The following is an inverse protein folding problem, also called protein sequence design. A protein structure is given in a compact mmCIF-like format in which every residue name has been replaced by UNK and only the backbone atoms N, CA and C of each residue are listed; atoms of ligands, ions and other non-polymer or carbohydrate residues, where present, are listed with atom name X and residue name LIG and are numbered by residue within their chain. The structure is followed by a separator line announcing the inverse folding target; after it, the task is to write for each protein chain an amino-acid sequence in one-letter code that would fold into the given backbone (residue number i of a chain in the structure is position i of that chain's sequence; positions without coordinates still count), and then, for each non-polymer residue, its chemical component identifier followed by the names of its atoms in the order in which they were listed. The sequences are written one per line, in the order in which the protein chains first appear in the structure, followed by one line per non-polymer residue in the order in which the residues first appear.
data_IF_517778214042
#
_entry.id   IF_517778214042
#
_cell.length_a   1.000
_cell.length_b   1.000
_cell.length_c   1.000
_cell.angle_alpha   90.00
_cell.angle_beta   90.00
_cell.angle_gamma   90.00
#
_symmetry.space_group_name_H-M   'P 1'
#
loop_
_entity.id
_entity.type
_entity.pdbx_description
1 polymer ?
#
# COMPACT_ATOMS: atom_id res chain seq x y z
N UNK A 1 14.22 -7.16 -7.03
CA UNK A 1 14.90 -7.57 -8.07
C UNK A 1 14.54 -6.64 -9.03
N UNK A 2 15.67 -5.85 -9.65
CA UNK A 2 15.28 -4.89 -10.86
C UNK A 2 15.51 -6.23 -11.72
N UNK A 3 14.27 -6.23 -13.05
CA UNK A 3 14.34 -6.61 -13.95
C UNK A 3 15.04 -5.64 -14.85
N UNK A 4 16.11 -5.79 -14.69
CA UNK A 4 16.66 -4.55 -15.95
C UNK A 4 17.39 -5.93 -16.66
N UNK A 5 17.33 -5.54 -17.84
CA UNK A 5 18.59 -5.44 -18.90
C UNK A 5 18.28 -7.09 -19.59
N UNK A 6 17.19 -7.46 -20.17
CA UNK A 6 17.68 -7.84 -21.33
C UNK A 6 17.74 -6.84 -22.90
N UNK A 7 18.77 -6.42 -23.27
CA UNK A 7 18.36 -5.23 -23.97
C UNK A 7 18.84 -5.99 -25.45
N UNK A 8 17.73 -5.42 -26.57
CA UNK A 8 17.88 -6.04 -27.70
C UNK A 8 18.98 -5.26 -28.35
N UNK A 9 19.79 -4.62 -28.46
CA UNK A 9 21.32 -4.37 -28.38
C UNK A 9 21.87 -5.17 -28.40
N UNK A 10 21.99 -5.85 -26.97
CA UNK A 10 22.96 -7.08 -27.07
C UNK A 10 23.17 -8.32 -27.80
N UNK A 11 22.03 -8.03 -28.67
CA UNK A 11 22.22 -9.26 -30.36
C UNK A 11 21.87 -8.82 -31.18
N UNK A 12 23.31 -8.12 -31.70
CA UNK A 12 22.71 -6.80 -32.56
C UNK A 12 22.45 -7.89 -34.41
N UNK A 13 22.37 -9.23 -34.01
CA UNK A 13 23.46 -10.08 -35.35
C UNK A 13 21.41 -10.72 -35.31
N UNK A 14 21.23 -11.00 -34.29
CA UNK A 14 19.19 -11.02 -34.39
C UNK A 14 18.76 -10.07 -34.27
N UNK A 15 18.69 -9.07 -33.77
CA UNK A 15 17.85 -7.75 -34.23
C UNK A 15 18.07 -6.16 -34.75
N UNK A 16 19.71 -6.24 -34.92
CA UNK A 16 20.15 -5.12 -35.93
C UNK A 16 19.36 -5.10 -37.24
N UNK A 17 19.68 -3.88 -37.89
CA UNK A 17 19.61 -3.30 -39.31
C UNK A 17 19.35 -4.60 -40.44
N UNK A 18 20.17 -5.45 -40.04
CA UNK A 18 20.15 -6.48 -40.91
C UNK A 18 20.39 -8.12 -39.99
N UNK A 19 20.05 -7.92 -39.43
CA UNK A 19 19.55 -8.92 -38.23
C UNK A 19 18.47 -10.08 -38.95
N UNK A 20 18.33 -11.68 -38.24
CA UNK A 20 17.44 -12.10 -39.00
C UNK A 20 16.05 -12.41 -38.66
N UNK A 21 16.28 -11.65 -37.20
CA UNK A 21 14.85 -11.67 -36.74
C UNK A 21 14.29 -10.41 -36.49
N UNK A 22 14.91 -9.08 -37.31
CA UNK A 22 14.36 -7.81 -37.48
C UNK A 22 12.90 -7.93 -37.37
N UNK A 23 11.93 -8.46 -37.98
CA UNK A 23 10.60 -8.95 -38.24
C UNK A 23 9.93 -9.09 -37.11
N UNK A 24 10.67 -9.93 -35.74
CA UNK A 24 10.04 -10.49 -34.63
C UNK A 24 10.21 -9.45 -33.27
N UNK A 25 11.28 -8.48 -33.87
CA UNK A 25 11.82 -7.49 -32.86
C UNK A 25 10.90 -6.39 -32.19
N UNK A 26 10.00 -5.93 -32.72
CA UNK A 26 8.71 -5.26 -32.12
C UNK A 26 8.07 -6.12 -31.23
N UNK A 27 7.60 -7.45 -31.64
CA UNK A 27 6.96 -8.08 -30.24
C UNK A 27 7.37 -8.44 -29.37
N UNK A 28 8.65 -9.19 -29.64
CA UNK A 28 9.94 -8.80 -28.05
C UNK A 28 10.14 -8.41 -27.48
N UNK A 29 10.40 -6.74 -28.02
CA UNK A 29 10.05 -5.59 -27.19
C UNK A 29 8.70 -5.12 -26.71
N UNK A 30 7.51 -5.32 -27.15
CA UNK A 30 6.32 -5.34 -26.68
C UNK A 30 6.46 -6.22 -25.18
N UNK A 31 7.04 -7.90 -25.09
CA UNK A 31 6.50 -8.59 -24.19
C UNK A 31 7.72 -7.94 -23.45
N UNK A 32 8.80 -7.90 -23.34
CA UNK A 32 9.56 -7.47 -22.29
C UNK A 32 9.19 -6.38 -21.30
N UNK A 33 8.66 -5.20 -21.97
CA UNK A 33 7.99 -4.25 -21.24
C UNK A 33 6.58 -4.45 -20.71
N UNK A 34 5.89 -5.06 -20.86
CA UNK A 34 5.12 -5.55 -20.67
C UNK A 34 5.45 -6.55 -19.38
N UNK A 35 6.47 -7.92 -19.10
CA UNK A 35 6.94 -7.85 -17.88
C UNK A 35 7.89 -7.44 -17.13
N UNK A 36 7.95 -6.30 -17.29
CA UNK A 36 8.86 -5.14 -16.55
C UNK A 36 7.47 -4.68 -16.30
N UNK A 37 6.53 -3.88 -16.70
CA UNK A 37 5.37 -3.16 -16.04
C UNK A 37 4.84 -4.30 -14.94
N UNK A 38 4.64 -5.78 -15.72
CA UNK A 38 3.92 -6.48 -14.49
C UNK A 38 4.93 -6.61 -12.93
N UNK A 39 6.03 -6.82 -13.51
CA UNK A 39 6.54 -6.67 -11.77
C UNK A 39 6.73 -5.96 -11.42
N UNK A 40 6.35 -4.95 -12.03
CA UNK A 40 7.04 -3.20 -11.06
C UNK A 40 5.07 -3.43 -10.43
N UNK A 41 3.96 -3.46 -10.78
CA UNK A 41 2.86 -3.72 -10.56
C UNK A 41 2.56 -4.74 -8.97
N UNK A 42 3.41 -6.04 -9.60
CA UNK A 42 3.09 -6.97 -8.85
C UNK A 42 4.24 -6.59 -7.11
N UNK A 43 5.16 -6.13 -7.29
CA UNK A 43 6.50 -5.32 -6.36
C UNK A 43 5.42 -4.00 -5.52
N UNK A 44 4.78 -3.47 -5.97
CA UNK A 44 4.04 -1.97 -5.87
C UNK A 44 2.75 -2.76 -4.92
N UNK A 45 1.74 -4.09 -5.53
CA UNK A 45 0.87 -4.86 -4.67
C UNK A 45 1.60 -5.04 -3.33
N UNK A 46 2.41 -6.23 -3.81
CA UNK A 46 3.21 -6.60 -2.36
C UNK A 46 3.77 -6.04 -1.63
N UNK A 47 4.13 -4.75 -1.60
CA UNK A 47 4.43 -3.55 -0.71
C UNK A 47 3.16 -3.21 0.04
N UNK A 48 1.98 -3.12 -0.43
CA UNK A 48 0.84 -2.31 -0.06
C UNK A 48 0.14 -3.61 0.99
N UNK A 49 0.09 -4.67 0.47
CA UNK A 49 -0.57 -5.84 0.97
C UNK A 49 0.51 -6.06 2.19
N UNK A 50 1.75 -6.09 2.71
CA UNK A 50 2.63 -5.95 3.90
C UNK A 50 2.21 -4.95 4.76
N UNK A 51 2.12 -3.76 4.16
CA UNK A 51 1.65 -2.49 4.94
C UNK A 51 0.38 -2.89 5.73
N UNK A 52 -0.80 -3.32 4.76
CA UNK A 52 -1.90 -4.01 5.45
C UNK A 52 -1.80 -4.93 6.37
N UNK A 53 -1.29 -6.29 6.01
CA UNK A 53 -0.66 -6.95 7.01
C UNK A 53 -0.22 -6.38 8.21
N UNK A 54 0.72 -5.62 8.35
CA UNK A 54 1.49 -5.23 9.73
C UNK A 54 0.14 -4.27 10.60
N UNK A 55 -0.27 -3.09 9.71
CA UNK A 55 -1.53 -2.43 10.64
C UNK A 55 -2.50 -3.54 11.44
N UNK A 56 -2.65 -4.33 10.59
CA UNK A 56 -3.98 -5.63 11.04
C UNK A 56 -3.37 -6.52 12.25
N UNK A 57 -2.07 -7.01 12.38
CA UNK A 57 -0.85 -7.82 13.14
C UNK A 57 -0.46 -6.65 14.38
N UNK A 58 -0.34 -5.51 14.06
CA UNK A 58 -0.33 -3.73 15.49
C UNK A 58 -1.71 -3.77 16.13
N UNK A 59 -2.71 -4.13 15.44
CA UNK A 59 -3.91 -4.04 15.76
C UNK A 59 -3.84 -5.18 17.10
N UNK A 60 -3.85 -6.32 16.46
CA UNK A 60 -4.52 -7.22 17.15
C UNK A 60 -3.66 -8.01 18.67
N UNK A 61 -1.96 -7.42 18.32
CA UNK A 61 -0.84 -7.72 18.98
C UNK A 61 -1.09 -6.93 20.38
N UNK A 62 -1.87 -5.19 20.40
CA UNK A 62 -2.14 -4.50 21.36
C UNK A 62 -3.58 -5.57 22.02
N UNK A 63 -4.13 -6.12 21.60
CA UNK A 63 -5.05 -6.82 22.61
C UNK A 63 -4.36 -8.23 23.08
N UNK A 64 -3.42 -8.45 22.81
CA UNK A 64 -2.79 -10.07 23.11
C UNK A 64 -1.99 -9.86 24.51
N UNK A 65 -1.46 -8.32 24.91
CA UNK A 65 -0.95 -8.10 25.69
C UNK A 65 -2.00 -7.58 26.98
N UNK A 66 -1.32 -8.37 27.85
CA UNK A 66 -2.68 -7.83 29.15
C UNK A 66 -2.41 -6.57 29.43
N UNK A 67 -1.23 -5.34 29.17
CA UNK A 67 -0.98 -4.36 29.34
C UNK A 67 -1.81 -3.33 28.61
N UNK A 68 -1.96 -3.80 26.93
CA UNK A 68 -2.56 -3.03 26.09
C UNK A 68 -3.90 -2.97 26.56
N UNK A 69 -4.77 -4.18 26.79
CA UNK A 69 -6.19 -4.07 27.59
C UNK A 69 -5.68 -2.45 28.96
N UNK A 70 -5.12 -2.91 29.16
CA UNK A 70 -4.75 -1.83 30.49
C UNK A 70 -4.87 -0.32 30.26
N UNK A 71 -3.64 -0.19 28.90
CA UNK A 71 -3.34 1.14 28.24
C UNK A 71 -4.77 1.59 27.81
N UNK A 72 -5.69 0.71 27.07
CA UNK A 72 -6.54 1.69 25.90
C UNK A 72 -8.19 1.51 27.16
N UNK A 73 -7.60 0.44 28.37
CA UNK A 73 -8.89 0.99 29.65
C UNK A 73 -8.08 1.86 30.59
N UNK A 74 -6.84 2.31 30.54
CA UNK A 74 -6.65 3.78 31.57
C UNK A 74 -7.22 4.86 31.00
N UNK A 75 -7.21 5.14 29.64
CA UNK A 75 -8.75 6.33 29.22
C UNK A 75 -10.31 5.79 29.48
N UNK A 76 -10.06 4.40 29.85
CA UNK A 76 -11.39 4.03 30.22
C UNK A 76 -11.93 3.82 31.45
N UNK A 77 -11.01 3.30 32.32
CA UNK A 77 -10.97 3.14 33.79
C UNK A 77 -11.03 4.47 34.61
N UNK A 78 -10.53 5.46 33.72
CA UNK A 78 -10.07 6.96 34.30
C UNK A 78 -11.94 7.24 34.42
N UNK A 79 -12.76 7.18 33.49
CA UNK A 79 -14.01 7.71 33.09
C UNK A 79 -15.30 6.81 33.30
N UNK A 80 -14.83 5.49 33.30
CA UNK A 80 -15.93 3.96 33.03
C UNK A 80 -15.14 2.86 33.65
N UNK A 81 -15.82 2.18 34.29
CA UNK A 81 -15.39 0.87 35.12
C UNK A 81 -15.63 -0.56 34.10
N UNK A 82 -14.99 -1.11 34.14
CA UNK A 82 -14.95 -2.87 33.58
C UNK A 82 -14.82 -3.90 34.30
N UNK A 83 -15.14 -3.79 35.38
CA UNK A 83 -15.47 -4.70 36.79
C UNK A 83 -16.84 -4.80 37.48
N UNK A 84 -17.27 -5.77 37.27
CA UNK A 84 -19.29 -5.79 38.22
C UNK A 84 -19.08 -4.97 39.32
N UNK A 85 -20.16 -4.17 39.26
CA UNK A 85 -20.32 -3.59 40.62
C UNK A 85 -20.51 -3.57 41.50
N UNK A 86 -19.13 -2.89 42.59
CA UNK A 86 -19.05 -2.87 43.85
C UNK A 86 -21.03 -3.77 44.23
N UNK A 87 -21.26 -4.02 45.36
CA UNK A 87 -22.25 -4.13 45.82
C UNK A 87 -22.96 -3.01 46.45
N UNK A 88 -22.17 -1.81 47.23
CA UNK A 88 -22.40 -0.69 47.50
C UNK A 88 -22.38 0.46 46.74
N UNK A 89 -21.92 0.04 45.73
CA UNK A 89 -22.40 1.08 44.00
C UNK A 89 -23.47 0.56 42.97
N UNK A 90 -24.29 -0.58 43.12
CA UNK A 90 -24.93 -1.32 42.51
C UNK A 90 -26.25 -0.64 42.28
N UNK A 91 -26.91 0.59 43.54
CA UNK A 91 -27.44 1.16 42.72
C UNK A 91 -27.50 2.57 42.35
N UNK A 92 -26.07 2.88 41.93
CA UNK A 92 -25.51 4.64 41.36
C UNK A 92 -25.75 4.41 40.05
N UNK A 93 -26.47 5.04 39.62
CA UNK A 93 -27.60 4.93 37.81
C UNK A 93 -25.77 5.69 37.36
N UNK A 94 -25.29 6.81 38.00
CA UNK A 94 -24.26 7.07 37.09
C UNK A 94 -22.54 6.12 37.26
N UNK A 95 -22.84 5.25 37.54
CA UNK A 95 -22.12 3.77 38.17
C UNK A 95 -22.33 3.05 36.89
N UNK A 96 -23.76 2.66 36.77
CA UNK A 96 -24.13 1.46 36.12
C UNK A 96 -24.65 2.13 34.14
N UNK A 97 -24.66 3.32 34.00
CA UNK A 97 -24.44 3.79 32.65
C UNK A 97 -23.27 3.54 32.84
N UNK A 98 -21.94 4.04 33.25
CA UNK A 98 -20.28 4.15 33.08
C UNK A 98 -20.11 2.84 32.78
N UNK A 99 -20.60 1.64 33.64
CA UNK A 99 -20.17 0.25 33.38
C UNK A 99 -20.50 -0.15 31.86
N UNK A 100 -21.67 -0.15 31.71
CA UNK A 100 -22.26 -0.35 30.42
C UNK A 100 -21.95 0.10 29.41
N UNK A 101 -21.46 1.46 29.32
CA UNK A 101 -20.77 1.94 28.05
C UNK A 101 -19.35 1.20 28.07
N UNK A 102 -19.41 0.78 29.35
CA UNK A 102 -17.47 -0.03 29.52
C UNK A 102 -17.52 -1.13 28.98
N UNK A 103 -18.50 -1.87 28.86
CA UNK A 103 -19.06 -2.99 28.46
C UNK A 103 -18.88 -3.27 27.41
N UNK A 104 -20.08 -2.03 26.38
CA UNK A 104 -20.26 -2.41 25.20
C UNK A 104 -19.38 -1.70 24.43
N UNK A 105 -18.52 -0.89 24.68
CA UNK A 105 -17.06 -0.74 24.15
C UNK A 105 -16.14 -1.99 23.90
N UNK A 106 -16.00 -2.88 25.43
CA UNK A 106 -15.39 -4.33 25.39
C UNK A 106 -15.76 -5.03 24.09
N UNK A 107 -17.55 -5.48 24.20
CA UNK A 107 -17.88 -6.18 23.20
C UNK A 107 -17.92 -5.50 21.37
N UNK A 108 -17.46 -4.35 21.16
CA UNK A 108 -17.44 -4.10 19.73
C UNK A 108 -15.91 -4.21 19.26
N UNK A 109 -15.20 -3.99 20.27
CA UNK A 109 -13.85 -4.03 19.86
C UNK A 109 -13.48 -5.63 19.82
N UNK A 110 -14.03 -6.67 20.52
CA UNK A 110 -13.95 -8.23 20.25
C UNK A 110 -14.61 -8.13 18.93
N UNK A 111 -15.54 -7.75 18.34
CA UNK A 111 -15.93 -7.97 16.92
C UNK A 111 -15.40 -7.16 15.73
N UNK A 112 -14.79 -6.09 16.11
CA UNK A 112 -13.74 -5.28 15.44
C UNK A 112 -12.39 -6.71 15.45
N UNK A 113 -12.21 -7.39 16.21
CA UNK A 113 -10.50 -7.67 16.33
C UNK A 113 -10.95 -9.36 15.37
N UNK A 114 -12.21 -9.83 15.72
CA UNK A 114 -12.68 -11.17 14.76
C UNK A 114 -12.70 -10.61 13.34
N UNK A 115 -12.61 -9.64 12.99
CA UNK A 115 -13.05 -9.10 11.71
C UNK A 115 -12.11 -8.53 11.04
N UNK A 116 -10.81 -8.17 11.80
CA UNK A 116 -9.39 -8.10 11.84
C UNK A 116 -8.78 -9.55 11.24
N UNK A 117 -8.69 -10.22 12.22
CA UNK A 117 -8.45 -11.76 12.27
C UNK A 117 -9.03 -12.25 10.50
N UNK A 118 -10.12 -12.26 10.09
CA UNK A 118 -10.79 -12.56 8.90
C UNK A 118 -10.03 -11.77 7.73
N UNK A 119 -9.59 -10.38 7.78
CA UNK A 119 -9.17 -9.63 7.62
C UNK A 119 -7.89 -10.25 7.05
N UNK A 120 -6.87 -10.62 7.75
CA UNK A 120 -5.68 -11.33 7.71
C UNK A 120 -5.72 -12.17 6.78
N UNK A 121 -6.45 -13.61 7.14
CA UNK A 121 -7.02 -14.59 6.26
C UNK A 121 -6.91 -14.57 5.37
N UNK A 122 -7.84 -13.35 4.72
CA UNK A 122 -7.77 -12.92 3.47
C UNK A 122 -7.09 -12.00 2.49
N UNK A 123 -5.84 -12.13 3.54
CA UNK A 123 -4.35 -11.50 2.56
C UNK A 123 -3.49 -12.97 2.25
N UNK A 124 -3.85 -13.63 2.68
CA UNK A 124 -2.52 -15.18 2.32
C UNK A 124 -2.49 -15.68 0.83
N UNK A 125 -4.12 -15.42 0.25
CA UNK A 125 -4.14 -15.61 -1.33
C UNK A 125 -3.33 -14.97 -1.85
N UNK A 126 -3.87 -13.66 -2.19
CA UNK A 126 -3.21 -12.23 -2.88
C UNK A 126 -0.93 -12.31 -2.70
N UNK A 127 -1.05 -12.58 -1.12
CA UNK A 127 -0.04 -12.64 -1.00
C UNK A 127 0.94 -13.83 -1.40
N UNK A 128 0.48 -15.04 -1.80
CA UNK A 128 0.73 -16.40 -2.61
C UNK A 128 1.15 -15.94 -3.82
N UNK A 129 -0.02 -15.35 -4.45
CA UNK A 129 -0.39 -15.13 -5.59
C UNK A 129 0.62 -14.39 -6.07
N UNK A 130 1.09 -13.34 -5.81
CA UNK A 130 2.15 -11.93 -6.07
C UNK A 130 3.29 -12.52 -5.78
N UNK A 131 3.74 -13.78 -5.15
CA UNK A 131 5.40 -14.22 -4.86
C UNK A 131 5.19 -15.32 -5.79
N UNK A 132 4.11 -15.77 -6.20
CA UNK A 132 4.42 -16.69 -7.61
C UNK A 132 4.32 -15.89 -8.82
N UNK A 133 3.58 -15.36 -8.89
CA UNK A 133 4.14 -14.03 -9.92
C UNK A 133 5.20 -13.84 -10.40
N UNK A 134 5.73 -13.03 -8.98
CA UNK A 134 7.12 -12.36 -9.27
C UNK A 134 7.87 -13.67 -9.92
N UNK A 135 8.51 -14.65 -9.19
CA UNK A 135 8.72 -15.89 -9.15
C UNK A 135 9.07 -16.64 -10.97
N UNK A 136 7.60 -16.55 -11.20
CA UNK A 136 7.29 -16.76 -12.76
C UNK A 136 7.77 -15.93 -13.92
N UNK A 137 7.55 -14.66 -13.44
CA UNK A 137 8.01 -13.46 -14.28
C UNK A 137 9.57 -13.48 -14.29
N UNK A 138 10.11 -13.77 -13.04
CA UNK A 138 11.64 -13.43 -13.35
C UNK A 138 12.08 -15.29 -14.09
N UNK A 139 11.31 -16.45 -13.97
CA UNK A 139 11.74 -17.41 -14.65
C UNK A 139 11.19 -17.08 -16.14
N UNK A 140 10.23 -16.28 -17.10
CA UNK A 140 10.21 -15.93 -18.20
C UNK A 140 11.36 -14.86 -18.45
N UNK A 141 11.57 -13.79 -17.89
CA UNK A 141 13.28 -13.14 -18.17
C UNK A 141 14.18 -14.02 -18.58
N UNK A 142 14.59 -14.74 -17.89
CA UNK A 142 15.88 -16.03 -17.69
C UNK A 142 15.69 -16.87 -18.99
N UNK A 143 14.36 -17.63 -19.04
CA UNK A 143 14.26 -18.15 -20.14
C UNK A 143 14.43 -17.82 -21.21
N UNK A 144 13.76 -16.12 -21.74
CA UNK A 144 14.17 -15.59 -23.07
C UNK A 144 15.45 -14.99 -22.95
N UNK A 145 16.47 -14.52 -22.17
CA UNK A 145 17.69 -14.54 -21.88
C UNK A 145 18.63 -15.52 -22.78
N UNK A 146 18.74 -16.78 -21.97
CA UNK A 146 18.71 -18.31 -22.61
C UNK A 146 18.90 -18.58 -23.56
N UNK A 147 17.53 -18.11 -24.46
CA UNK A 147 16.77 -18.86 -25.56
C UNK A 147 18.26 -17.80 -26.51
N UNK A 148 17.89 -16.59 -26.09
CA UNK A 148 18.58 -15.43 -27.12
C UNK A 148 19.88 -15.84 -27.25
N UNK A 149 20.80 -16.35 -26.16
CA UNK A 149 22.07 -16.36 -25.72
C UNK A 149 22.40 -17.45 -27.24
N UNK A 150 21.94 -18.73 -26.46
CA UNK A 150 21.69 -19.84 -27.95
C UNK A 150 21.49 -19.16 -29.49
N UNK A 151 20.73 -18.80 -29.48
CA UNK A 151 20.41 -17.78 -31.04
C UNK A 151 21.25 -17.42 -31.48
N UNK A 152 21.97 -16.81 -30.75
CA UNK A 152 23.30 -15.70 -30.93
C UNK A 152 24.19 -16.32 -31.35
N UNK A 153 24.90 -17.26 -30.41
CA UNK A 153 26.04 -17.79 -30.60
C UNK A 153 25.95 -18.73 -31.89
N UNK A 154 24.67 -19.41 -32.52
CA UNK A 154 24.08 -20.17 -33.41
C UNK A 154 24.62 -19.23 -34.46
N UNK A 155 23.88 -18.09 -34.66
CA UNK A 155 23.85 -17.42 -35.86
C UNK A 155 25.44 -16.85 -36.25
N UNK A 156 26.04 -16.49 -35.03
CA UNK A 156 27.97 -16.00 -35.29
C UNK A 156 28.43 -17.27 -35.73
N UNK A 157 28.11 -18.85 -35.51
CA UNK A 157 28.90 -20.11 -36.00
C UNK A 157 28.39 -20.14 -37.24
N UNK A 158 26.73 -19.93 -37.67
CA UNK A 158 26.44 -20.21 -39.36
C UNK A 158 26.15 -19.05 -40.16
N UNK A 159 26.84 -17.92 -39.64
CA UNK A 159 27.66 -16.85 -40.84
C UNK A 159 28.69 -17.26 -41.39
N UNK A 160 29.34 -18.17 -41.17
CA UNK A 160 30.13 -18.95 -41.51
C UNK A 160 30.05 -20.00 -42.91
N UNK A 161 28.76 -20.80 -43.10
CA UNK A 161 28.03 -21.78 -43.66
C UNK A 161 26.50 -22.00 -44.11
N UNK A 162 26.43 -21.06 -45.25
CA UNK A 162 25.71 -20.80 -45.92
C UNK A 162 24.23 -21.36 -45.94
N UNK A 163 23.49 -20.80 -46.11
CA UNK A 163 22.08 -21.09 -46.57
C UNK A 163 20.63 -21.28 -46.07
N UNK A 164 20.85 -22.56 -45.27
CA UNK A 164 19.29 -23.12 -45.09
C UNK A 164 19.01 -22.97 -43.92
N UNK A 165 19.39 -22.05 -42.86
CA UNK A 165 18.82 -22.21 -41.50
C UNK A 165 18.14 -20.89 -41.48
N UNK A 166 17.02 -19.96 -42.30
CA UNK A 166 16.18 -19.46 -42.02
C UNK A 166 14.77 -19.92 -41.72
N UNK A 167 14.15 -21.11 -42.02
CA UNK A 167 13.03 -21.38 -41.62
C UNK A 167 13.12 -22.40 -40.08
N UNK A 168 13.53 -23.09 -39.83
CA UNK A 168 13.86 -23.91 -38.72
C UNK A 168 13.87 -22.71 -37.28
N UNK A 169 14.77 -21.83 -37.34
CA UNK A 169 15.17 -20.81 -36.45
C UNK A 169 13.55 -19.69 -36.19
N UNK A 170 12.92 -19.59 -37.21
CA UNK A 170 11.52 -18.84 -37.09
C UNK A 170 10.73 -19.72 -36.26
N UNK A 171 10.71 -21.02 -36.82
CA UNK A 171 9.64 -21.81 -35.81
C UNK A 171 9.94 -21.92 -34.57
N UNK A 172 11.20 -22.10 -34.12
CA UNK A 172 11.44 -22.26 -32.69
C UNK A 172 11.20 -20.95 -31.91
N UNK A 173 11.38 -19.98 -32.65
CA UNK A 173 10.91 -18.27 -32.03
C UNK A 173 9.41 -17.91 -31.87
N UNK A 174 8.81 -19.11 -32.89
CA UNK A 174 7.18 -18.34 -32.68
C UNK A 174 7.15 -19.71 -31.31
N UNK A 175 7.10 -20.64 -31.27
CA UNK A 175 6.84 -21.71 -30.35
C UNK A 175 7.55 -20.91 -28.87
N UNK A 176 8.26 -20.47 -29.01
CA UNK A 176 8.66 -19.87 -27.68
C UNK A 176 7.90 -18.42 -27.37
N UNK A 177 7.78 -17.50 -28.10
CA UNK A 177 6.68 -16.49 -27.88
C UNK A 177 5.19 -16.76 -27.30
N UNK A 178 4.64 -17.95 -28.07
CA UNK A 178 3.07 -18.37 -27.40
C UNK A 178 3.36 -18.87 -26.37
N UNK A 179 4.64 -19.64 -26.35
CA UNK A 179 5.00 -20.19 -24.82
C UNK A 179 4.99 -18.93 -23.64
N UNK A 180 5.47 -18.24 -23.76
CA UNK A 180 5.92 -16.63 -23.52
C UNK A 180 4.42 -15.71 -23.05
N UNK A 181 3.42 -16.11 -24.20
CA UNK A 181 2.37 -14.89 -23.88
C UNK A 181 1.57 -15.46 -23.28
N UNK A 182 1.16 -17.15 -23.35
CA UNK A 182 0.66 -17.94 -22.37
C UNK A 182 0.64 -17.56 -20.73
N UNK A 183 2.26 -17.44 -20.64
CA UNK A 183 2.56 -16.96 -19.11
C UNK A 183 2.05 -16.34 -18.72
N UNK A 184 2.52 -14.99 -19.24
CA UNK A 184 2.04 -13.40 -19.44
C UNK A 184 0.75 -13.53 -18.85
N UNK A 185 -0.19 -14.03 -19.66
CA UNK A 185 -1.62 -13.48 -19.27
C UNK A 185 -1.75 -14.34 -17.86
N UNK A 186 -1.29 -15.90 -18.17
CA UNK A 186 -1.21 -15.94 -16.13
C UNK A 186 -1.43 -14.82 -15.29
N UNK A 187 0.13 -14.94 -15.61
CA UNK A 187 0.54 -13.59 -14.72
C UNK A 187 -0.12 -12.49 -14.14
N UNK A 188 -0.65 -11.82 -15.49
CA UNK A 188 -1.76 -10.67 -15.84
C UNK A 188 -2.93 -10.83 -14.95
N UNK A 189 -3.91 -12.66 -14.95
CA UNK A 189 -4.84 -12.69 -14.49
C UNK A 189 -4.17 -13.07 -12.87
N UNK A 190 -3.59 -13.47 -12.39
CA UNK A 190 -2.66 -13.35 -10.67
C UNK A 190 -2.76 -12.24 -10.04
N UNK A 191 -2.24 -11.39 -11.00
CA UNK A 191 -1.98 -9.80 -10.55
C UNK A 191 -2.92 -8.87 -10.77
N UNK A 192 -3.94 -9.37 -11.37
CA UNK A 192 -5.73 -8.68 -11.28
C UNK A 192 -6.35 -8.95 -10.34
N UNK A 193 -6.13 -10.23 -9.83
CA UNK A 193 -7.40 -11.13 -8.88
C UNK A 193 -6.76 -10.53 -7.60
N UNK A 194 -5.08 -10.75 -7.28
CA UNK A 194 -4.52 -10.03 -6.51
C UNK A 194 -4.87 -8.32 -5.92
N UNK A 195 -4.91 -7.87 -6.71
CA UNK A 195 -5.42 -6.09 -6.76
C UNK A 195 -6.77 -5.87 -6.82
N UNK A 196 -7.42 -7.20 -6.69
CA UNK A 196 -8.86 -6.58 -6.06
C UNK A 196 -9.11 -7.06 -4.78
N UNK A 197 -8.46 -8.45 -3.85
CA UNK A 197 -8.05 -8.70 -2.93
C UNK A 197 -7.33 -7.87 -2.23
N UNK A 198 -6.74 -7.22 -2.78
CA UNK A 198 -6.19 -6.84 -1.94
C UNK A 198 -7.01 -5.34 -1.22
N UNK A 199 -7.67 -4.36 -2.17
CA UNK A 199 -8.83 -3.35 -2.18
C UNK A 199 -9.77 -3.65 -1.19
N UNK A 200 -10.56 -5.23 -1.23
CA UNK A 200 -11.34 -5.80 -0.54
C UNK A 200 -10.90 -5.75 0.77
N UNK A 201 -9.35 -5.87 1.18
CA UNK A 201 -8.67 -6.29 2.50
C UNK A 201 -8.65 -4.69 2.86
N UNK A 202 -8.14 -3.66 2.32
CA UNK A 202 -8.46 -2.18 2.52
C UNK A 202 -9.72 -1.92 2.71
N UNK A 203 -10.88 -2.03 2.09
CA UNK A 203 -12.19 -1.62 2.48
C UNK A 203 -12.87 -2.07 3.78
N UNK A 204 -12.32 -3.42 3.87
CA UNK A 204 -12.37 -3.99 5.30
C UNK A 204 -11.66 -3.53 6.48
N UNK A 205 -10.27 -3.64 6.29
CA UNK A 205 -9.64 -2.58 7.42
C UNK A 205 -10.44 -0.97 7.41
N UNK A 206 -11.09 -0.61 6.56
CA UNK A 206 -10.87 1.13 6.95
C UNK A 206 -12.51 1.37 7.52
N UNK A 207 -13.20 0.24 6.68
CA UNK A 207 -14.66 0.03 7.66
C UNK A 207 -14.86 -0.65 9.28
N UNK A 208 -13.43 -1.46 9.41
CA UNK A 208 -13.27 -1.50 11.05
C UNK A 208 -12.81 -0.25 12.26
N UNK A 209 -11.42 0.37 11.17
CA UNK A 209 -11.51 1.43 11.69
C UNK A 209 -12.35 2.32 12.05
N UNK A 210 -13.46 2.47 10.95
CA UNK A 210 -14.31 3.79 11.35
C UNK A 210 -15.46 2.79 12.31
N UNK A 211 -16.06 1.66 12.49
CA UNK A 211 -16.75 1.21 13.23
C UNK A 211 -16.15 1.90 14.72
N UNK A 212 -14.67 1.63 15.23
CA UNK A 212 -13.99 1.16 16.15
C UNK A 212 -13.92 2.98 16.31
N UNK A 213 -13.48 3.93 15.71
CA UNK A 213 -13.73 5.20 15.97
C UNK A 213 -15.02 5.41 16.16
N UNK A 214 -16.27 5.39 15.93
CA UNK A 214 -17.08 5.55 15.90
C UNK A 214 -17.32 5.20 17.74
N UNK A 215 -17.18 3.92 18.26
CA UNK A 215 -17.32 3.50 19.61
C UNK A 215 -16.76 4.34 20.21
N UNK A 216 -15.60 4.57 19.96
CA UNK A 216 -14.36 5.57 20.46
C UNK A 216 -15.19 6.56 20.65
N UNK A 217 -15.23 7.67 19.78
CA UNK A 217 -15.84 9.32 20.01
C UNK A 217 -17.05 9.51 19.67
N UNK A 218 -17.98 9.14 19.19
CA UNK A 218 -19.83 9.16 19.26
C UNK A 218 -19.90 9.27 20.37
N UNK A 219 -19.05 9.72 21.53
CA UNK A 219 -19.67 9.75 22.74
C UNK A 219 -19.06 11.48 23.54
N UNK A 220 -18.47 12.28 22.57
CA UNK A 220 -18.46 13.35 22.89
C UNK A 220 -19.59 14.26 22.12
N UNK A 221 -20.07 15.33 23.23
CA UNK A 221 -21.76 15.55 22.45
C UNK A 221 -20.93 17.08 21.22
N UNK A 222 -19.79 16.91 21.19
CA UNK A 222 -18.84 17.43 19.39
C UNK A 222 -19.28 16.75 18.01
N UNK A 223 -19.97 14.82 18.27
CA UNK A 223 -19.68 14.07 17.42
C UNK A 223 -20.69 13.33 17.57
N UNK A 224 -21.76 13.45 17.73
CA UNK A 224 -23.30 13.60 17.46
C UNK A 224 -24.13 14.29 16.13
N UNK A 225 -23.50 15.10 16.02
CA UNK A 225 -24.78 16.43 15.72
C UNK A 225 -24.12 16.98 14.14
N UNK A 226 -22.74 16.81 13.90
CA UNK A 226 -22.02 16.93 12.97
C UNK A 226 -22.27 16.04 11.63
N UNK A 227 -22.47 16.62 10.37
CA UNK A 227 -22.18 15.48 9.17
C UNK A 227 -20.85 14.47 9.40
N UNK A 228 -21.54 13.54 8.74
CA UNK A 228 -20.40 12.37 8.90
C UNK A 228 -19.95 11.95 7.83
N UNK A 229 -20.24 12.84 6.99
CA UNK A 229 -20.06 11.89 5.32
C UNK A 229 -18.84 13.47 4.74
N UNK A 230 -18.17 12.73 3.79
CA UNK A 230 -17.19 13.98 3.37
C UNK A 230 -17.36 14.28 1.91
N UNK A 231 -17.54 16.41 1.94
CA UNK A 231 -18.43 16.46 1.16
C UNK A 231 -17.68 16.93 -0.49
N UNK A 232 -16.50 16.11 -0.59
CA UNK A 232 -16.13 15.82 -1.23
C UNK A 232 -16.23 14.65 -2.40
N UNK A 233 -16.39 13.32 -1.27
CA UNK A 233 -16.71 12.35 -1.75
C UNK A 233 -17.89 11.52 -1.36
N UNK A 234 -18.55 11.73 -0.92
CA UNK A 234 -19.70 11.46 -0.06
C UNK A 234 -19.23 10.39 0.65
N UNK A 235 -18.49 9.68 0.99
CA UNK A 235 -17.86 8.76 2.46
C UNK A 235 -17.79 9.32 3.38
N UNK A 236 -18.32 8.25 4.32
CA UNK A 236 -17.90 8.05 6.02
C UNK A 236 -16.16 8.55 6.68
N UNK A 237 -16.96 9.71 7.55
CA UNK A 237 -15.61 10.05 8.17
C UNK A 237 -15.16 9.03 9.13
N UNK A 238 -13.66 8.55 8.76
CA UNK A 238 -12.62 8.07 9.30
C UNK A 238 -12.64 8.55 10.98
N UNK A 239 -12.42 9.87 10.70
CA UNK A 239 -12.21 10.66 12.33
C UNK A 239 -12.78 11.99 11.60
N UNK A 240 -12.90 12.84 12.80
CA UNK A 240 -13.45 13.91 12.82
C UNK A 240 -13.74 15.18 11.59
N UNK A 241 -14.53 15.31 10.63
CA UNK A 241 -14.11 15.95 9.55
C UNK A 241 -13.30 15.26 8.78
N UNK A 242 -12.44 14.63 8.65
CA UNK A 242 -11.20 14.03 7.92
C UNK A 242 -11.68 12.26 7.23
N UNK A 243 -11.51 13.09 5.93
CA UNK A 243 -11.31 12.00 4.59
C UNK A 243 -9.84 11.70 4.32
N UNK A 244 -9.55 10.35 5.08
CA UNK A 244 -8.50 10.23 4.05
C UNK A 244 -7.94 10.28 2.97
N UNK A 245 -8.93 9.62 1.94
CA UNK A 245 -8.62 9.24 1.02
C UNK A 245 -8.62 10.89 0.17
N UNK A 246 -10.18 11.74 -0.11
CA UNK A 246 -9.79 12.81 -0.24
C UNK A 246 -8.80 13.67 0.02
N UNK A 247 -8.12 13.94 1.66
CA UNK A 247 -6.87 14.57 2.13
C UNK A 247 -5.67 14.58 1.14
N UNK A 248 -5.31 13.15 0.78
CA UNK A 248 -4.46 12.55 0.49
C UNK A 248 -4.29 12.68 -1.33
N UNK A 249 -5.39 12.70 -1.95
CA UNK A 249 -5.85 13.23 -3.13
C UNK A 249 -4.87 14.72 -3.27
N UNK A 250 -5.77 15.63 -2.71
CA UNK A 250 -5.41 16.94 -2.13
C UNK A 250 -3.82 17.29 -2.07
N UNK A 251 -3.31 16.21 -1.12
CA UNK A 251 -2.03 16.60 -1.06
C UNK A 251 -1.00 16.37 -1.75
N UNK A 252 -1.49 14.97 -2.42
CA UNK A 252 -0.96 14.57 -3.92
C UNK A 252 -1.00 15.84 -5.40
N UNK A 253 -2.41 16.56 -5.34
CA UNK A 253 -2.09 17.26 -6.29
C UNK A 253 -1.30 18.77 -5.60
N UNK A 254 -1.49 18.83 -4.46
CA UNK A 254 -0.91 20.12 -4.21
C UNK A 254 1.15 20.17 -3.94
N UNK A 255 1.66 18.56 -4.21
CA UNK A 255 2.78 18.60 -4.02
C UNK A 255 3.73 19.63 -4.75
N UNK A 256 3.16 20.06 -6.00
CA UNK A 256 4.05 21.14 -6.54
C UNK A 256 3.80 22.69 -6.49
N UNK A 257 3.22 23.03 -5.14
CA UNK A 257 2.67 24.04 -5.01
C UNK A 257 3.53 24.64 -4.09
N UNK A 258 4.31 24.30 -3.35
CA UNK A 258 5.24 24.83 -2.51
C UNK A 258 6.62 23.99 -2.24
N UNK A 259 8.09 24.77 -1.90
CA UNK A 259 8.78 24.39 -1.62
C UNK A 259 9.49 25.08 -0.03
N UNK A 260 10.24 24.30 0.39
CA UNK A 260 10.79 24.79 1.47
C UNK A 260 12.08 25.49 1.21
N UNK A 261 12.50 25.28 -0.07
CA UNK A 261 14.36 25.79 -0.47
C UNK A 261 14.89 24.26 0.04
N UNK A 262 14.70 23.68 0.90
CA UNK A 262 14.89 22.38 1.11
C UNK A 262 14.33 20.88 0.62
N UNK A 263 15.56 20.69 -0.17
CA UNK A 263 14.64 18.95 -0.82
C UNK A 263 14.59 17.57 0.25
N UNK A 264 15.02 18.33 1.70
CA UNK A 264 15.49 16.74 2.71
C UNK A 264 14.48 17.01 3.26
N UNK A 265 13.65 18.28 3.74
CA UNK A 265 12.93 18.60 4.47
C UNK A 265 10.92 18.53 2.96
N UNK A 266 11.52 19.07 2.21
CA UNK A 266 10.17 19.14 1.30
C UNK A 266 10.00 16.78 1.13
N UNK A 267 10.99 16.30 0.84
CA UNK A 267 10.97 15.30 0.62
C UNK A 267 10.50 14.47 2.01
N UNK A 268 10.61 14.81 3.22
CA UNK A 268 9.80 14.40 4.38
C UNK A 268 8.47 14.46 4.31
N UNK A 269 8.06 15.97 4.78
CA UNK A 269 6.88 16.97 4.43
C UNK A 269 6.23 15.87 3.20
N UNK A 270 6.26 15.77 2.23
CA UNK A 270 5.57 14.51 1.21
C UNK A 270 5.40 13.51 1.64
N UNK A 271 5.85 12.64 2.13
CA UNK A 271 6.44 11.35 2.63
C UNK A 271 5.56 11.72 3.30
N UNK A 272 5.27 11.98 4.63
CA UNK A 272 4.26 12.00 5.94
C UNK A 272 2.85 12.33 5.02
N UNK A 273 3.04 13.25 4.61
CA UNK A 273 1.52 13.33 3.67
C UNK A 273 0.94 12.33 3.24
N UNK A 274 1.66 11.99 2.24
CA UNK A 274 1.30 10.95 1.42
C UNK A 274 1.07 9.60 2.21
N UNK A 275 1.32 9.17 3.69
CA UNK A 275 1.42 8.15 4.16
C UNK A 275 0.70 8.75 5.58
N UNK A 276 -0.68 9.68 5.52
CA UNK A 276 -0.95 10.17 6.85
C UNK A 276 -2.02 9.09 6.76
N UNK A 277 -1.85 8.45 8.30
CA UNK A 277 -3.25 7.30 8.78
C UNK A 277 -3.84 8.30 10.20
N UNK A 278 -3.75 8.92 10.07
CA UNK A 278 -4.75 10.14 11.16
C UNK A 278 -4.56 11.84 11.06
N UNK A 279 -5.59 12.15 11.40
CA UNK A 279 -5.72 13.90 10.94
C UNK A 279 -4.63 14.91 12.06
N UNK A 280 -4.15 13.99 13.37
CA UNK A 280 -3.43 14.80 14.06
C UNK A 280 -1.80 14.61 13.83
N UNK A 281 -1.70 13.62 12.95
CA UNK A 281 -0.55 13.13 11.87
C UNK A 281 -0.14 14.31 10.71
N UNK A 282 -1.28 15.03 10.12
CA UNK A 282 -0.95 16.00 9.13
C UNK A 282 0.41 17.04 9.25
N UNK A 283 0.96 17.08 8.72
CA UNK A 283 2.31 18.08 8.69
C UNK A 283 1.89 18.80 7.18
N UNK A 284 2.07 20.04 7.56
CA UNK A 284 1.74 21.15 6.57
C UNK A 284 2.61 21.74 6.35
N UNK A 285 3.39 22.43 4.88
CA UNK A 285 4.01 23.37 5.03
C UNK A 285 3.70 24.76 4.89
N UNK A 286 3.84 25.60 5.46
CA UNK A 286 3.24 27.46 6.07
C UNK A 286 4.28 28.20 5.65
N UNK A 287 4.67 28.73 4.29
CA UNK A 287 5.23 29.63 3.74
C UNK A 287 5.45 31.13 5.34
N UNK A 288 6.84 31.30 5.23
CA UNK A 288 7.06 32.26 6.82
C UNK A 288 6.54 33.31 6.33
N UNK A 289 6.21 33.80 5.37
CA UNK A 289 6.21 34.99 4.82
C UNK A 289 4.18 35.41 5.43
N UNK A 290 3.56 33.83 5.42
CA UNK A 290 2.39 33.78 5.80
C UNK A 290 2.17 34.30 7.37
N UNK A 291 3.13 34.37 8.11
CA UNK A 291 3.03 34.58 9.43
C UNK A 291 3.62 35.73 10.17
N UNK A 292 2.57 36.56 11.07
CA UNK A 292 2.77 37.67 11.40
C UNK A 292 3.05 37.47 13.02
N UNK A 293 3.25 38.67 13.81
CA UNK A 293 3.32 39.09 15.05
C UNK A 293 4.42 37.99 15.91
N UNK A 294 5.45 37.69 15.51
CA UNK A 294 6.36 36.34 15.24
C UNK A 294 7.05 37.01 16.74
N UNK A 295 6.96 36.52 17.86
CA UNK A 295 7.24 36.44 19.53
C UNK A 295 8.31 35.41 19.68
N UNK A 296 9.45 35.25 20.07
CA UNK A 296 10.02 34.11 20.87
C UNK A 296 9.25 33.64 21.79
N UNK A 297 9.29 32.46 21.97
CA UNK A 297 8.95 31.56 23.46
C UNK A 297 9.84 30.95 23.98
N UNK A 298 10.63 30.31 23.18
CA UNK A 298 12.16 29.64 23.98
C UNK A 298 12.97 28.60 23.09
N UNK A 299 13.78 28.20 23.52
CA UNK A 299 15.04 26.96 23.14
C UNK A 299 14.85 25.94 23.72
N UNK A 300 14.60 25.12 22.56
CA UNK A 300 14.67 23.33 23.37
C UNK A 300 15.73 22.80 22.82
N UNK A 301 16.40 21.66 23.26
CA UNK A 301 17.67 20.88 22.44
C UNK A 301 17.93 21.05 21.17
N UNK A 302 16.28 20.58 20.14
CA UNK A 302 16.73 20.40 19.23
C UNK A 302 15.65 21.61 17.90
N UNK A 303 15.20 22.32 19.03
CA UNK A 303 15.10 23.51 17.99
C UNK A 303 14.98 25.22 18.38
N UNK A 304 14.31 26.09 18.31
CA UNK A 304 13.74 27.35 18.56
C UNK A 304 12.31 27.32 18.26
N UNK A 305 11.46 27.64 19.34
CA UNK A 305 10.07 28.00 19.37
C UNK A 305 9.46 29.50 19.16
N UNK A 306 9.12 29.85 18.75
CA UNK A 306 8.05 31.04 18.21
C UNK A 306 6.81 31.03 18.51
N UNK A 307 5.96 32.26 18.25
CA UNK A 307 4.33 32.37 18.59
C UNK A 307 4.29 33.00 17.14
N UNK A 308 3.41 32.83 16.26
CA UNK A 308 2.99 33.62 15.43
C UNK A 308 1.23 33.75 15.18
N UNK A 309 1.31 34.68 14.16
CA UNK A 309 -0.23 34.69 14.29
C UNK A 309 -0.56 34.90 12.56
#
# INVERSE_FOLDING_TARGET
MEINNIRIDEFPLLFGSYGICGNVNEQFTKILNQLGLFNKEAIELQTKLADIINKVKGWLEKDLSADAVDYYSRGINLLYPTKTPPEDQAFDITYQERYSIGQQFISERKKCNEKMQKCLEMCDDPEKLLKDSIVEICNVVNLVRNQFFKFNSFVEKTLNDSTNLNQNLQVQLVSLINNIDNKIEKCQNDITSSKEKIDLCQELLDSIELQFNRVRLGRTSAYSDQIQNCTICGKQYIYLKWCKSCDRDQFKNNLSEWTSGNAAIDKFIRYVQLNINHPNCVVEWIPYDQFTNITYIGNGGFATVYRAT
#
